data_IF_524397115614
#
_entry.id   IF_524397115614
#
_cell.length_a   1.000
_cell.length_b   1.000
_cell.length_c   1.000
_cell.angle_alpha   90.00
_cell.angle_beta   90.00
_cell.angle_gamma   90.00
#
_symmetry.space_group_name_H-M   'P 1'
#
loop_
_entity.id
_entity.type
_entity.pdbx_description
1 polymer ?
#
# COMPACT_ATOMS: atom_id res chain seq x y z
N UNK A 1 -44.44 -18.90 -9.01
CA UNK A 1 -42.98 -19.03 -8.42
C UNK A 1 -42.24 -18.01 -8.30
N UNK A 2 -41.91 -18.20 -7.53
CA UNK A 2 -40.89 -16.93 -6.76
C UNK A 2 -39.70 -18.09 -6.84
N UNK A 3 -38.37 -17.07 -6.97
CA UNK A 3 -36.87 -17.84 -7.52
C UNK A 3 -36.22 -17.25 -5.97
N UNK A 4 -35.46 -17.95 -5.27
CA UNK A 4 -34.95 -17.12 -3.98
C UNK A 4 -33.46 -17.47 -4.68
N UNK A 5 -33.14 -14.99 -4.53
CA UNK A 5 -31.93 -14.63 -4.83
C UNK A 5 -30.88 -15.18 -3.94
N UNK A 6 -30.07 -16.36 -3.81
CA UNK A 6 -29.23 -16.86 -3.11
C UNK A 6 -28.18 -15.53 -2.73
N UNK A 7 -27.91 -14.97 -1.41
CA UNK A 7 -27.13 -13.76 -1.27
C UNK A 7 -26.10 -14.57 -0.89
N UNK A 8 -24.72 -15.00 -1.45
CA UNK A 8 -23.20 -14.92 -0.69
C UNK A 8 -22.54 -14.30 0.03
N UNK A 9 -22.73 -14.68 1.65
CA UNK A 9 -22.03 -13.95 2.37
C UNK A 9 -20.74 -14.00 2.03
N UNK A 10 -19.84 -13.44 1.99
CA UNK A 10 -18.50 -13.75 1.90
C UNK A 10 -18.11 -13.77 3.39
N UNK A 11 -17.97 -14.47 4.19
CA UNK A 11 -17.16 -14.30 5.87
C UNK A 11 -15.83 -14.62 5.25
N UNK A 12 -15.35 -13.46 5.99
CA UNK A 12 -14.08 -12.73 6.16
C UNK A 12 -13.41 -13.22 7.39
N UNK A 13 -13.15 -14.52 7.97
CA UNK A 13 -12.62 -15.28 9.23
C UNK A 13 -10.95 -13.92 9.47
N UNK A 14 -11.07 -13.37 9.51
CA UNK A 14 -9.71 -12.45 10.55
C UNK A 14 -9.46 -13.74 11.34
N UNK A 15 -8.37 -14.52 11.35
CA UNK A 15 -7.45 -14.73 11.73
C UNK A 15 -6.36 -13.89 12.58
N UNK A 16 -6.87 -14.00 13.89
CA UNK A 16 -5.77 -13.42 15.03
C UNK A 16 -4.85 -14.48 14.85
N UNK A 17 -3.46 -14.26 14.52
CA UNK A 17 -2.12 -14.84 14.73
C UNK A 17 -1.96 -13.79 16.04
N UNK A 18 -1.78 -14.94 16.87
CA UNK A 18 -0.86 -14.25 17.97
C UNK A 18 0.69 -14.23 17.72
N UNK A 19 1.31 -13.18 17.72
CA UNK A 19 2.66 -12.73 17.30
C UNK A 19 3.12 -13.69 19.01
N UNK A 20 3.37 -14.36 18.75
CA UNK A 20 4.66 -15.52 19.90
C UNK A 20 5.92 -14.89 19.45
N UNK A 21 6.67 -14.23 20.31
CA UNK A 21 8.38 -13.61 20.25
C UNK A 21 8.79 -14.97 19.67
N UNK A 22 8.66 -14.76 18.60
CA UNK A 22 9.67 -16.13 17.82
C UNK A 22 11.00 -15.42 17.61
N UNK A 23 12.32 -16.43 18.49
CA UNK A 23 13.25 -16.58 18.59
C UNK A 23 14.16 -16.24 16.71
N UNK A 24 14.26 -15.04 16.54
CA UNK A 24 15.06 -15.01 14.79
C UNK A 24 16.19 -15.87 14.60
N UNK A 25 15.90 -16.49 14.13
CA UNK A 25 16.38 -18.09 13.73
C UNK A 25 17.57 -17.42 12.71
N UNK A 26 19.39 -17.80 13.01
CA UNK A 26 20.33 -17.21 11.40
C UNK A 26 20.02 -17.23 10.55
N UNK A 27 19.85 -15.72 10.17
CA UNK A 27 19.55 -15.42 8.64
C UNK A 27 20.38 -16.19 8.05
N UNK A 28 19.43 -16.98 7.19
CA UNK A 28 19.96 -18.06 5.72
C UNK A 28 21.04 -16.89 5.24
N UNK A 29 22.23 -16.72 4.72
CA UNK A 29 23.04 -16.15 3.57
C UNK A 29 22.20 -15.93 2.43
N UNK A 30 21.65 -14.23 2.39
CA UNK A 30 20.81 -13.91 1.23
C UNK A 30 21.94 -14.47 0.04
N UNK A 31 20.79 -15.25 -0.72
CA UNK A 31 20.98 -16.10 -1.92
C UNK A 31 21.51 -14.98 -2.86
N UNK A 32 22.67 -14.63 -4.18
CA UNK A 32 22.43 -13.43 -4.56
C UNK A 32 22.33 -13.61 -6.21
N UNK A 33 21.98 -13.01 -6.92
CA UNK A 33 21.90 -13.49 -8.85
C UNK A 33 23.37 -13.97 -9.10
N UNK A 34 23.62 -14.36 -9.69
CA UNK A 34 24.82 -15.10 -9.83
C UNK A 34 25.10 -14.42 -11.47
N UNK A 35 26.05 -14.06 -12.29
CA UNK A 35 26.45 -13.91 -13.34
C UNK A 35 25.36 -14.71 -14.09
N UNK A 36 25.80 -16.25 -14.21
CA UNK A 36 24.98 -17.08 -14.94
C UNK A 36 23.07 -16.90 -14.98
N UNK A 37 22.87 -16.61 -14.05
CA UNK A 37 21.42 -16.36 -13.90
C UNK A 37 20.94 -15.20 -14.35
N UNK A 38 21.93 -13.91 -14.46
CA UNK A 38 21.74 -12.64 -15.56
C UNK A 38 21.69 -13.23 -17.37
N UNK A 39 22.56 -13.89 -17.56
CA UNK A 39 22.74 -14.48 -18.75
C UNK A 39 21.45 -15.20 -19.26
N UNK A 40 21.15 -16.07 -18.05
CA UNK A 40 19.54 -16.36 -18.37
C UNK A 40 18.83 -15.82 -18.76
N UNK A 41 18.33 -14.74 -18.05
CA UNK A 41 17.62 -14.06 -17.37
C UNK A 41 17.05 -13.24 -19.27
N UNK A 42 18.72 -13.03 -19.55
CA UNK A 42 18.87 -12.19 -21.00
C UNK A 42 18.21 -13.10 -22.25
N UNK A 43 17.90 -13.94 -21.83
CA UNK A 43 17.76 -15.19 -23.18
C UNK A 43 15.78 -15.66 -22.80
N UNK A 44 15.53 -14.52 -21.58
CA UNK A 44 13.91 -15.24 -21.60
C UNK A 44 13.40 -13.66 -22.05
N UNK A 45 12.14 -14.27 -22.08
CA UNK A 45 10.96 -13.19 -22.87
C UNK A 45 10.33 -12.18 -21.21
N UNK A 46 10.19 -11.22 -21.64
CA UNK A 46 9.73 -10.05 -21.03
C UNK A 46 8.87 -10.66 -19.84
N UNK A 47 7.81 -10.97 -20.07
CA UNK A 47 6.82 -11.86 -19.14
C UNK A 47 7.83 -12.75 -17.65
N UNK A 48 8.34 -13.66 -18.52
CA UNK A 48 8.78 -14.78 -17.84
C UNK A 48 10.44 -13.42 -16.74
N UNK A 49 10.77 -12.81 -17.57
CA UNK A 49 12.14 -12.41 -16.62
C UNK A 49 11.22 -11.86 -15.27
N UNK A 50 9.88 -10.85 -15.56
CA UNK A 50 9.26 -9.91 -14.74
C UNK A 50 8.93 -11.31 -13.84
N UNK A 51 8.12 -11.96 -13.96
CA UNK A 51 7.74 -13.15 -12.99
C UNK A 51 8.75 -13.73 -12.24
N UNK A 52 9.62 -14.07 -12.55
CA UNK A 52 11.01 -14.63 -12.17
C UNK A 52 11.66 -13.61 -11.26
N UNK A 53 12.14 -12.33 -11.77
CA UNK A 53 12.84 -11.68 -10.82
C UNK A 53 12.31 -10.98 -9.70
N UNK A 54 10.75 -10.89 -9.91
CA UNK A 54 9.32 -10.55 -8.41
C UNK A 54 9.72 -11.16 -7.54
N UNK A 55 9.57 -13.09 -8.44
CA UNK A 55 9.40 -14.26 -7.56
C UNK A 55 11.13 -13.86 -6.39
N UNK A 56 11.93 -13.59 -6.97
CA UNK A 56 13.62 -13.58 -6.61
C UNK A 56 13.50 -12.53 -5.57
N UNK A 57 13.00 -11.40 -5.78
CA UNK A 57 12.86 -10.26 -4.88
C UNK A 57 11.66 -10.59 -3.67
N UNK A 58 10.65 -11.31 -3.66
CA UNK A 58 10.30 -11.88 -2.28
C UNK A 58 11.05 -12.59 -1.80
N UNK A 59 11.80 -13.72 -2.62
CA UNK A 59 12.26 -14.64 -1.59
C UNK A 59 14.41 -13.68 -1.14
N UNK A 60 13.91 -12.47 -1.33
CA UNK A 60 15.33 -11.87 -0.73
C UNK A 60 16.32 -12.09 -2.08
N UNK A 61 16.45 -12.50 -2.97
CA UNK A 61 17.45 -12.41 -3.52
C UNK A 61 18.62 -10.98 -3.98
N UNK A 62 19.49 -10.93 -3.40
CA UNK A 62 20.30 -9.36 -3.79
C UNK A 62 20.09 -9.52 -5.01
N UNK A 63 20.27 -8.11 -5.73
CA UNK A 63 19.86 -7.84 -6.97
C UNK A 63 18.72 -8.10 -7.52
N UNK A 64 18.11 -8.89 -7.22
CA UNK A 64 16.69 -8.64 -8.05
C UNK A 64 15.93 -7.73 -8.23
N UNK A 65 15.62 -6.69 -6.54
CA UNK A 65 14.96 -5.45 -6.98
C UNK A 65 15.58 -4.34 -7.99
N UNK A 66 17.41 -4.80 -8.09
CA UNK A 66 17.68 -3.23 -9.29
C UNK A 66 17.83 -4.03 -10.40
N UNK A 67 17.41 -5.05 -10.62
CA UNK A 67 17.45 -5.95 -11.97
C UNK A 67 16.19 -5.39 -12.28
N UNK A 68 14.83 -5.86 -11.73
CA UNK A 68 13.64 -5.36 -12.05
C UNK A 68 13.41 -3.71 -12.59
N UNK A 69 14.18 -2.94 -11.84
CA UNK A 69 14.29 -1.29 -11.60
C UNK A 69 15.25 -1.11 -12.94
N UNK A 70 16.37 -1.93 -13.43
CA UNK A 70 16.82 -1.45 -14.74
C UNK A 70 16.46 -1.76 -16.38
N UNK A 71 15.05 -2.96 -15.89
CA UNK A 71 14.44 -3.57 -16.78
C UNK A 71 13.06 -3.59 -17.02
N UNK A 72 12.28 -3.07 -15.87
CA UNK A 72 10.88 -2.45 -15.97
C UNK A 72 10.54 -1.40 -17.21
N UNK A 73 11.56 -0.79 -17.81
CA UNK A 73 11.31 0.50 -18.70
C UNK A 73 11.11 -0.26 -20.07
N UNK A 74 11.59 -1.09 -20.56
CA UNK A 74 11.55 -2.06 -21.33
C UNK A 74 10.54 -3.28 -21.42
N UNK A 75 9.93 -3.38 -20.20
CA UNK A 75 8.29 -3.95 -20.21
C UNK A 75 7.63 -3.54 -20.84
N UNK A 76 7.41 -2.42 -20.65
CA UNK A 76 6.39 -1.80 -21.34
C UNK A 76 5.43 -1.80 -22.27
N UNK A 77 4.61 -2.14 -22.02
CA UNK A 77 3.54 -2.93 -23.37
C UNK A 77 3.63 -4.67 -23.60
N UNK A 78 4.78 -5.08 -22.90
CA UNK A 78 5.81 -6.66 -23.47
C UNK A 78 4.97 -7.50 -22.41
N UNK A 79 4.68 -6.99 -21.08
CA UNK A 79 4.44 -7.79 -20.30
C UNK A 79 3.07 -7.70 -19.55
N UNK A 80 1.97 -8.46 -19.24
CA UNK A 80 0.62 -8.55 -19.27
C UNK A 80 0.07 -9.01 -17.83
N UNK A 81 -0.81 -8.36 -17.23
CA UNK A 81 -1.52 -9.03 -15.66
C UNK A 81 -1.68 -10.60 -16.11
N UNK A 82 -1.31 -11.46 -15.35
CA UNK A 82 -1.19 -13.04 -15.83
C UNK A 82 -1.50 -13.42 -14.17
N UNK A 83 -2.29 -14.44 -14.12
CA UNK A 83 -2.78 -15.08 -12.42
C UNK A 83 -1.52 -15.55 -11.94
N UNK A 84 -0.44 -15.42 -12.37
CA UNK A 84 0.58 -15.70 -11.65
C UNK A 84 1.72 -14.43 -11.14
N UNK A 85 1.43 -13.01 -11.79
CA UNK A 85 2.21 -12.01 -12.19
C UNK A 85 0.90 -11.39 -10.63
N UNK A 86 -0.49 -11.66 -10.65
CA UNK A 86 -1.20 -11.12 -9.92
C UNK A 86 -0.72 -11.55 -8.30
N UNK A 87 -0.96 -12.84 -8.26
CA UNK A 87 0.07 -13.84 -7.20
C UNK A 87 1.17 -13.03 -6.64
N UNK A 88 2.03 -13.00 -7.78
CA UNK A 88 3.22 -12.37 -6.67
C UNK A 88 3.54 -10.78 -6.44
N UNK A 89 2.31 -9.83 -7.23
CA UNK A 89 2.12 -8.63 -7.10
C UNK A 89 1.41 -8.81 -5.88
N UNK A 90 0.67 -9.47 -5.23
CA UNK A 90 -0.02 -9.04 -3.83
C UNK A 90 0.39 -9.65 -2.73
N UNK A 91 1.50 -10.65 -2.92
CA UNK A 91 2.40 -10.94 -2.23
C UNK A 91 4.01 -9.92 -1.66
N UNK A 92 4.55 -8.97 -2.66
CA UNK A 92 5.35 -8.45 -3.00
C UNK A 92 4.90 -7.13 -2.14
N UNK A 93 3.77 -6.91 -2.79
CA UNK A 93 3.13 -5.29 -2.40
C UNK A 93 2.58 -5.00 -0.41
N UNK A 94 2.88 -6.02 -0.23
CA UNK A 94 2.66 -6.09 0.99
C UNK A 94 3.99 -6.84 1.82
N UNK A 95 5.20 -6.65 1.13
CA UNK A 95 6.32 -7.32 1.73
C UNK A 95 6.81 -6.34 3.23
N UNK A 96 7.14 -6.47 4.14
CA UNK A 96 8.15 -5.78 5.03
C UNK A 96 9.71 -4.88 4.50
N UNK A 97 9.88 -5.30 3.36
CA UNK A 97 10.48 -4.76 2.59
C UNK A 97 10.09 -3.79 1.14
N UNK A 98 10.50 -2.45 1.76
CA UNK A 98 10.03 -1.53 0.74
C UNK A 98 10.98 -1.87 -0.53
N UNK A 99 11.94 -1.92 -0.98
CA UNK A 99 12.58 -2.21 -1.86
C UNK A 99 11.42 -3.54 -2.83
N UNK A 100 10.72 -4.42 -2.14
CA UNK A 100 9.96 -5.62 -2.70
C UNK A 100 8.94 -4.57 -2.80
N UNK A 101 8.13 -4.07 -2.28
CA UNK A 101 6.88 -2.91 -2.71
C UNK A 101 7.53 -1.97 -4.03
N UNK A 102 8.98 -1.50 -3.65
CA UNK A 102 9.46 -0.57 -5.06
C UNK A 102 8.72 -1.46 -6.56
N UNK A 103 9.58 -2.67 -6.53
CA UNK A 103 9.48 -3.16 -7.43
C UNK A 103 8.13 -4.09 -7.66
N UNK A 104 7.24 -4.26 -6.80
CA UNK A 104 5.79 -4.68 -7.28
C UNK A 104 5.71 -3.36 -8.13
N UNK A 105 5.59 -2.45 -7.59
CA UNK A 105 5.21 -1.30 -8.37
C UNK A 105 5.52 -1.03 -9.84
N UNK A 106 6.69 -1.18 -9.73
CA UNK A 106 7.48 -1.10 -11.01
C UNK A 106 7.02 -2.11 -12.25
N UNK A 107 6.60 -3.52 -11.61
CA UNK A 107 6.24 -4.38 -12.79
C UNK A 107 4.63 -3.89 -12.88
N UNK A 108 3.75 -3.65 -11.89
CA UNK A 108 2.13 -3.19 -12.18
C UNK A 108 2.16 -2.31 -12.91
N UNK A 109 3.47 -1.25 -12.96
CA UNK A 109 2.79 0.49 -13.91
C UNK A 109 3.47 -0.11 -15.12
N UNK A 110 4.60 -0.77 -15.44
CA UNK A 110 4.78 -1.69 -16.92
C UNK A 110 3.74 -2.59 -17.00
N UNK A 111 3.11 -3.96 -16.50
CA UNK A 111 2.16 -4.89 -17.13
C UNK A 111 0.49 -3.65 -17.43
N UNK A 112 0.77 -2.97 -16.96
CA UNK A 112 -0.95 -2.09 -17.30
C UNK A 112 -0.54 -1.22 -18.43
N UNK A 113 0.52 -1.04 -18.93
CA UNK A 113 1.17 0.01 -20.28
C UNK A 113 0.66 1.73 -19.67
N UNK A 114 1.44 1.65 -18.53
CA UNK A 114 1.18 3.00 -17.98
C UNK A 114 3.06 3.68 -18.23
N UNK A 115 3.54 4.13 -19.34
CA UNK A 115 4.42 4.82 -19.52
C UNK A 115 4.89 5.95 -18.25
N UNK A 116 5.75 6.01 -17.51
CA UNK A 116 6.25 7.13 -16.77
C UNK A 116 6.94 8.59 -17.50
N UNK A 117 5.37 8.93 -17.55
CA UNK A 117 5.71 10.23 -18.28
C UNK A 117 4.37 11.37 -17.44
N UNK A 118 4.09 12.55 -17.76
CA UNK A 118 3.66 13.64 -17.21
C UNK A 118 2.32 13.38 -18.31
N UNK A 119 2.45 13.04 -19.32
CA UNK A 119 1.20 13.08 -20.22
C UNK A 119 0.10 11.91 -19.90
N UNK A 120 1.00 10.80 -18.82
CA UNK A 120 -0.08 9.92 -18.45
C UNK A 120 -0.58 10.11 -17.50
N UNK A 121 0.05 11.18 -16.57
CA UNK A 121 -0.60 11.72 -15.27
C UNK A 121 -2.34 12.41 -16.21
N UNK A 122 -2.12 13.33 -17.02
CA UNK A 122 -2.97 14.48 -18.02
C UNK A 122 -4.38 13.68 -18.26
N UNK A 123 -3.32 12.69 -18.84
CA UNK A 123 -4.57 11.85 -19.27
C UNK A 123 -5.58 11.01 -18.37
N UNK A 124 -5.08 10.43 -17.30
CA UNK A 124 -6.01 9.88 -16.19
C UNK A 124 -6.44 10.89 -15.05
N UNK A 125 -6.16 12.36 -15.45
CA UNK A 125 -6.69 12.96 -14.42
C UNK A 125 -8.46 12.99 -14.33
N UNK A 126 -8.29 13.32 -16.23
CA UNK A 126 -10.15 13.76 -16.28
C UNK A 126 -10.79 12.33 -15.79
N UNK A 127 -10.34 10.99 -15.89
CA UNK A 127 -10.79 9.60 -15.62
C UNK A 127 -10.98 9.48 -13.70
N UNK A 128 -10.18 10.18 -13.58
CA UNK A 128 -10.28 10.71 -11.88
C UNK A 128 -11.13 10.90 -11.62
N UNK A 129 -11.70 12.26 -12.01
CA UNK A 129 -12.59 13.00 -11.88
C UNK A 129 -13.98 13.27 -12.30
N UNK A 130 -14.13 12.63 -13.80
CA UNK A 130 -15.67 12.30 -14.27
C UNK A 130 -15.97 11.14 -14.78
N UNK A 131 -15.09 9.99 -14.37
CA UNK A 131 -15.26 8.88 -15.04
C UNK A 131 -16.33 7.73 -14.46
N UNK A 132 -16.92 7.00 -15.38
CA UNK A 132 -17.65 5.82 -14.35
C UNK A 132 -16.67 5.06 -13.02
N UNK A 133 -17.50 4.73 -11.91
CA UNK A 133 -16.82 4.42 -10.87
C UNK A 133 -15.58 3.42 -10.80
N UNK A 134 -15.46 2.34 -11.81
CA UNK A 134 -14.89 1.50 -12.06
C UNK A 134 -13.66 1.89 -13.04
N UNK A 135 -13.52 3.01 -13.80
CA UNK A 135 -12.57 3.42 -14.61
C UNK A 135 -11.93 4.64 -13.36
N UNK A 136 -12.54 5.22 -12.58
CA UNK A 136 -12.43 6.46 -11.79
C UNK A 136 -11.45 5.48 -10.51
N UNK A 137 -11.52 4.56 -9.93
CA UNK A 137 -10.93 3.43 -9.00
C UNK A 137 -9.60 3.16 -9.56
N UNK A 138 -9.89 2.89 -10.45
CA UNK A 138 -8.45 2.66 -11.23
C UNK A 138 -7.26 3.97 -11.79
N UNK A 139 -8.11 4.66 -12.15
CA UNK A 139 -7.06 5.72 -11.97
C UNK A 139 -6.70 6.45 -10.92
N UNK A 140 -7.56 6.35 -9.91
CA UNK A 140 -6.73 7.02 -8.69
C UNK A 140 -5.47 5.89 -8.17
N UNK A 141 -5.67 4.76 -8.46
CA UNK A 141 -4.64 3.85 -8.08
C UNK A 141 -3.36 4.43 -9.24
N UNK A 142 -3.75 4.39 -10.48
CA UNK A 142 -2.60 4.28 -11.16
C UNK A 142 -1.57 5.69 -10.99
N UNK A 143 -2.80 6.34 -10.80
CA UNK A 143 -1.87 7.75 -10.44
C UNK A 143 -0.86 7.81 -8.97
N UNK A 144 -1.19 6.94 -7.91
CA UNK A 144 -0.86 6.98 -6.67
C UNK A 144 0.73 6.72 -7.32
N UNK A 145 0.50 5.20 -7.67
CA UNK A 145 1.87 4.26 -8.52
C UNK A 145 2.43 5.24 -9.40
N UNK A 146 1.99 6.22 -9.81
CA UNK A 146 3.01 7.07 -10.98
C UNK A 146 3.60 8.14 -10.39
N UNK A 147 2.98 8.77 -9.17
CA UNK A 147 3.26 9.48 -8.21
C UNK A 147 4.50 9.10 -7.25
N UNK A 148 4.17 7.91 -6.59
CA UNK A 148 4.89 7.21 -6.10
C UNK A 148 6.68 7.09 -7.40
N UNK A 149 6.55 6.72 -8.57
CA UNK A 149 8.11 6.97 -9.03
C UNK A 149 8.43 7.98 -9.82
N UNK A 150 7.84 9.25 -9.10
CA UNK A 150 8.59 10.48 -9.20
C UNK A 150 7.76 11.26 -10.30
N UNK A 151 6.35 10.43 -10.84
CA UNK A 151 5.58 11.80 -11.70
C UNK A 151 4.74 12.46 -11.40
N UNK A 152 5.15 14.04 -11.23
CA UNK A 152 4.23 14.84 -10.86
C UNK A 152 3.51 14.74 -9.38
N UNK A 153 4.69 14.16 -8.60
CA UNK A 153 3.87 13.71 -7.00
C UNK A 153 2.71 14.51 -6.11
N UNK A 154 3.19 16.18 -6.44
CA UNK A 154 2.23 16.62 -5.99
C UNK A 154 0.86 17.21 -6.79
N UNK A 155 1.12 16.83 -7.87
CA UNK A 155 0.15 16.98 -8.99
C UNK A 155 -1.19 15.55 -8.54
N UNK A 156 -0.01 14.52 -8.25
CA UNK A 156 -0.86 12.82 -7.89
C UNK A 156 -1.17 13.47 -6.79
N UNK A 157 -1.12 13.96 -5.74
CA UNK A 157 -1.31 14.45 -4.83
C UNK A 157 -2.73 15.09 -4.61
N UNK A 158 -2.93 16.28 -5.35
CA UNK A 158 -3.72 17.14 -5.25
C UNK A 158 -5.40 16.40 -6.29
N UNK A 159 -5.09 15.73 -7.16
CA UNK A 159 -6.12 14.43 -7.45
C UNK A 159 -6.87 13.60 -6.66
N UNK A 160 -5.93 12.92 -5.87
CA UNK A 160 -6.15 11.85 -5.32
C UNK A 160 -7.34 12.51 -3.86
N UNK A 161 -6.15 13.46 -3.46
CA UNK A 161 -6.88 14.21 -2.35
C UNK A 161 -8.47 14.97 -2.52
N UNK A 162 -8.49 15.46 -4.05
CA UNK A 162 -9.85 16.06 -4.25
C UNK A 162 -10.76 14.54 -4.63
N UNK A 163 -10.53 13.57 -4.51
CA UNK A 163 -11.73 12.45 -4.30
C UNK A 163 -11.87 11.51 -2.65
N UNK A 164 -10.94 12.04 -1.63
CA UNK A 164 -11.25 11.54 -0.27
C UNK A 164 -12.88 11.83 0.09
N UNK A 165 -13.76 12.79 -0.30
CA UNK A 165 -14.78 13.10 -0.15
C UNK A 165 -15.72 12.91 -1.10
N UNK A 166 -15.80 11.90 -2.03
CA UNK A 166 -16.53 11.49 -2.90
C UNK A 166 -17.38 10.96 -2.32
N UNK A 167 -18.82 10.98 -3.25
CA UNK A 167 -20.19 10.43 -2.58
C UNK A 167 -19.91 9.01 -2.35
N UNK A 168 -18.99 8.21 -3.29
CA UNK A 168 -19.31 6.68 -3.71
C UNK A 168 -17.93 6.26 -2.78
N UNK A 169 -18.16 5.21 -1.81
CA UNK A 169 -17.72 4.48 -0.97
C UNK A 169 -16.50 4.17 -1.46
N UNK A 170 -17.00 3.37 -2.78
CA UNK A 170 -15.21 2.26 -3.71
C UNK A 170 -14.63 3.89 -4.19
N UNK A 171 -14.60 5.03 -4.25
CA UNK A 171 -14.00 5.43 -4.82
C UNK A 171 -13.23 6.60 -3.69
N UNK A 172 -13.71 6.65 -2.63
CA UNK A 172 -13.15 6.78 -1.17
C UNK A 172 -12.18 6.00 -1.32
N UNK A 173 -12.35 4.38 -0.74
CA UNK A 173 -11.41 3.73 -0.83
C UNK A 173 -10.37 3.46 -2.06
N UNK A 174 -10.69 3.92 -3.23
CA UNK A 174 -9.02 3.86 -3.71
C UNK A 174 -8.44 5.32 -3.78
N UNK A 175 -9.01 6.35 -3.39
CA UNK A 175 -7.94 7.71 -2.79
C UNK A 175 -7.56 7.09 -1.65
N UNK A 176 -7.86 6.66 -0.97
CA UNK A 176 -7.52 6.10 0.48
C UNK A 176 -6.03 5.05 -0.04
N UNK A 177 -6.17 4.28 -1.08
CA UNK A 177 -4.94 3.89 -1.50
C UNK A 177 -4.22 4.38 -2.14
N UNK A 178 -4.90 4.99 -3.17
CA UNK A 178 -3.91 5.56 -3.85
C UNK A 178 -2.89 6.55 -2.99
N UNK A 179 -3.34 7.32 -2.26
CA UNK A 179 -2.34 8.28 -1.05
C UNK A 179 -1.69 7.37 -0.70
N UNK A 180 -1.72 6.33 -0.40
CA UNK A 180 -0.73 5.52 0.78
C UNK A 180 -0.26 4.95 0.14
N UNK A 181 -0.31 4.37 -1.56
CA UNK A 181 0.79 4.00 -2.54
C UNK A 181 1.72 5.50 -3.35
N UNK A 182 1.37 6.37 -2.94
CA UNK A 182 1.47 7.67 -3.34
C UNK A 182 2.84 7.62 -2.00
N UNK A 183 2.77 7.68 -0.67
CA UNK A 183 3.93 7.55 0.22
C UNK A 183 4.63 8.65 0.21
N UNK A 184 3.53 9.79 0.11
CA UNK A 184 4.50 11.46 0.53
C UNK A 184 4.82 12.04 1.52
N UNK A 185 5.34 12.76 2.68
CA UNK A 185 4.91 13.33 3.54
C UNK A 185 3.12 13.58 3.56
N UNK A 186 3.17 14.53 2.47
CA UNK A 186 1.54 14.95 2.52
C UNK A 186 0.56 14.09 2.45
N UNK A 187 0.85 12.66 2.41
CA UNK A 187 -0.43 12.14 2.74
C UNK A 187 -0.99 11.93 3.96
N UNK A 188 -0.15 11.91 5.19
CA UNK A 188 -0.30 11.70 6.16
C UNK A 188 -1.38 12.29 6.93
N UNK A 189 -1.28 13.74 7.14
CA UNK A 189 -2.56 14.14 7.46
C UNK A 189 -3.77 14.29 6.96
N UNK A 190 -4.07 14.12 5.68
CA UNK A 190 -4.95 13.41 4.73
C UNK A 190 -6.04 12.43 5.36
N UNK A 191 -4.92 11.23 5.72
CA UNK A 191 -5.29 9.83 6.16
C UNK A 191 -5.71 10.09 7.39
N UNK A 192 -4.91 10.61 8.14
CA UNK A 192 -5.29 10.88 9.67
C UNK A 192 -6.61 11.62 9.78
N UNK A 193 -6.99 12.61 8.65
CA UNK A 193 -8.79 13.38 8.81
C UNK A 193 -9.40 12.36 8.33
N UNK A 194 -8.89 11.10 7.20
CA UNK A 194 -10.04 9.96 6.92
C UNK A 194 -10.35 8.71 7.80
N UNK A 195 -9.09 8.81 8.85
CA UNK A 195 -9.36 7.88 9.92
C UNK A 195 -10.24 8.14 10.60
N UNK A 196 -10.62 9.24 11.15
CA UNK A 196 -11.17 10.18 12.15
C UNK A 196 -12.43 10.14 11.81
N UNK A 197 -12.42 11.02 10.51
CA UNK A 197 -14.14 11.22 9.87
C UNK A 197 -14.90 10.89 8.69
N UNK A 198 -13.75 10.00 8.24
CA UNK A 198 -14.99 8.73 7.10
C UNK A 198 -16.31 8.44 7.77
N UNK A 199 -17.62 8.46 7.59
CA UNK A 199 -18.69 7.99 7.53
C UNK A 199 -18.29 6.39 7.64
N UNK A 200 -17.74 5.52 7.06
CA UNK A 200 -17.85 4.32 6.58
C UNK A 200 -16.24 3.66 7.22
N UNK A 201 -16.57 2.97 8.69
CA UNK A 201 -15.90 2.00 9.33
C UNK A 201 -14.65 1.81 8.24
N UNK A 202 -15.01 0.75 7.37
CA UNK A 202 -14.15 0.17 5.92
C UNK A 202 -13.19 1.33 5.87
N UNK A 203 -13.91 2.15 5.08
CA UNK A 203 -12.37 3.30 4.97
C UNK A 203 -11.37 3.90 6.39
N UNK A 204 -12.42 4.31 7.13
CA UNK A 204 -11.66 4.44 8.67
C UNK A 204 -10.25 3.66 8.76
N UNK A 205 -10.83 1.92 8.67
CA UNK A 205 -9.66 1.23 9.29
C UNK A 205 -8.80 0.77 7.89
N UNK A 206 -9.54 1.44 6.84
CA UNK A 206 -7.96 1.20 5.80
C UNK A 206 -6.92 2.44 5.82
N UNK A 207 -7.52 3.41 6.20
CA UNK A 207 -7.11 4.89 6.49
C UNK A 207 -5.88 4.29 7.35
N UNK A 208 -6.31 4.42 8.99
CA UNK A 208 -4.99 3.50 9.72
C UNK A 208 -4.53 2.70 9.27
N UNK A 209 -4.94 1.42 8.56
CA UNK A 209 -3.76 0.57 8.19
C UNK A 209 -2.62 1.24 7.12
N UNK A 210 -2.93 1.96 6.48
CA UNK A 210 -2.41 3.07 5.12
C UNK A 210 -1.24 3.69 5.89
N UNK A 211 -1.51 4.10 7.13
CA UNK A 211 -0.39 4.73 8.27
C UNK A 211 0.21 4.11 9.18
N UNK A 212 -0.23 2.71 9.33
CA UNK A 212 0.52 2.39 9.83
C UNK A 212 1.63 0.96 9.38
N UNK A 213 0.46 0.68 8.19
CA UNK A 213 1.40 -1.07 8.14
C UNK A 213 1.47 -1.15 6.51
N UNK A 214 0.68 -0.83 6.07
CA UNK A 214 0.51 -0.56 3.90
C UNK A 214 1.40 0.61 3.58
N UNK A 215 1.11 0.53 2.29
CA UNK A 215 1.77 1.37 1.30
C UNK A 215 3.21 1.66 1.08
N UNK A 216 3.23 3.03 1.27
CA UNK A 216 4.79 3.34 0.52
C UNK A 216 5.08 4.44 2.08
N UNK A 217 4.51 4.49 3.15
CA UNK A 217 4.95 5.31 4.04
C UNK A 217 6.69 4.51 4.74
N UNK A 218 7.81 5.41 5.19
CA UNK A 218 8.63 4.30 5.57
C UNK A 218 7.92 4.77 7.40
N UNK A 219 9.30 4.49 8.19
CA UNK A 219 9.02 4.37 9.52
C UNK A 219 9.10 5.80 9.64
N UNK A 220 9.72 6.76 9.36
CA UNK A 220 10.16 7.60 10.14
C UNK A 220 9.21 8.62 9.35
N UNK A 221 8.10 8.30 8.64
CA UNK A 221 7.25 8.70 8.16
C UNK A 221 5.61 8.61 8.90
N UNK A 222 5.87 7.80 9.27
CA UNK A 222 4.71 7.13 10.21
C UNK A 222 4.31 7.40 11.55
N UNK A 223 5.80 7.39 12.21
CA UNK A 223 6.53 7.76 13.44
C UNK A 223 5.29 9.58 13.55
N UNK A 224 5.34 10.35 12.38
CA UNK A 224 4.78 11.68 12.34
C UNK A 224 2.98 11.56 12.71
N UNK A 225 2.46 10.35 12.60
CA UNK A 225 0.79 10.24 12.85
C UNK A 225 1.04 9.79 14.65
N UNK A 226 2.25 9.90 14.89
CA UNK A 226 1.77 9.19 16.42
C UNK A 226 1.60 10.45 17.00
N UNK A 227 1.46 11.71 17.31
CA UNK A 227 1.03 12.88 18.02
C UNK A 227 -0.41 12.50 18.38
N UNK A 228 -0.75 12.55 16.46
CA UNK A 228 -2.28 13.16 16.36
C UNK A 228 -3.16 11.73 16.52
N UNK A 229 -2.22 10.81 16.40
CA UNK A 229 -3.11 9.04 16.72
C UNK A 229 -3.13 8.96 18.64
N UNK A 230 -2.47 9.71 19.43
CA UNK A 230 -2.29 9.61 20.68
C UNK A 230 -3.43 10.39 21.36
N UNK A 231 -3.47 11.70 20.50
CA UNK A 231 -5.05 12.35 20.69
C UNK A 231 -6.33 11.90 20.53
N UNK A 232 -6.12 10.99 19.40
CA UNK A 232 -7.61 10.17 18.95
C UNK A 232 -7.87 9.24 19.73
N UNK A 233 -7.06 8.61 21.04
CA UNK A 233 -7.19 7.40 22.13
C UNK A 233 -8.17 8.20 23.10
N UNK A 234 -8.09 9.06 23.24
CA UNK A 234 -9.19 10.01 24.18
C UNK A 234 -10.45 10.77 23.47
N UNK A 235 -10.66 10.83 22.06
CA UNK A 235 -11.25 11.29 21.43
C UNK A 235 -12.61 10.92 21.67
N UNK A 236 -13.53 11.25 22.04
CA UNK A 236 -14.86 11.04 22.53
C UNK A 236 -16.16 10.58 21.49
N UNK A 237 -15.52 12.06 20.39
CA UNK A 237 -16.04 11.33 18.94
C UNK A 237 -16.48 10.04 18.29
N UNK A 238 -14.72 9.81 18.40
CA UNK A 238 -14.63 8.08 17.73
C UNK A 238 -15.32 7.24 18.32
N UNK A 239 -16.14 5.99 17.35
CA UNK A 239 -16.71 4.93 18.31
C UNK A 239 -15.30 3.95 19.05
N UNK A 240 -15.76 2.79 19.48
CA UNK A 240 -15.22 1.81 20.51
C UNK A 240 -14.28 0.84 18.81
N UNK A 241 -14.67 0.56 18.19
CA UNK A 241 -13.87 0.27 16.81
C UNK A 241 -12.70 1.02 16.43
N UNK A 242 -13.71 2.21 16.16
CA UNK A 242 -11.99 3.16 15.82
C UNK A 242 -11.11 3.64 16.73
N UNK A 243 -11.53 3.60 17.94
CA UNK A 243 -10.39 3.46 18.87
C UNK A 243 -9.45 2.57 18.83
N UNK A 244 -10.39 1.25 19.03
CA UNK A 244 -9.29 -0.10 18.62
C UNK A 244 -8.64 0.11 17.42
N UNK A 245 -8.37 0.64 16.05
CA UNK A 245 -7.84 0.92 15.39
C UNK A 245 -6.78 1.99 15.56
N UNK A 246 -6.72 2.89 16.54
CA UNK A 246 -5.93 3.77 16.77
C UNK A 246 -5.01 2.89 17.80
N UNK A 247 -5.49 2.15 18.82
CA UNK A 247 -4.34 1.68 19.44
C UNK A 247 -3.60 0.79 18.74
N UNK A 248 -4.19 -0.04 18.58
CA UNK A 248 -3.57 -0.74 16.46
C UNK A 248 -2.19 -0.24 16.14
N UNK A 249 -2.76 1.21 15.27
CA UNK A 249 -1.99 1.71 14.68
C UNK A 249 -0.58 2.14 15.22
N UNK A 250 -1.29 2.83 16.63
CA UNK A 250 0.11 3.05 17.53
C UNK A 250 1.09 2.12 17.64
N UNK A 251 0.14 0.79 17.96
CA UNK A 251 1.22 -0.72 18.37
C UNK A 251 2.25 -0.86 16.71
N UNK A 252 1.65 -0.79 15.60
CA UNK A 252 2.30 -0.95 14.68
C UNK A 252 3.15 -0.17 14.63
N UNK A 253 3.20 0.94 14.27
CA UNK A 253 3.95 2.04 14.42
C UNK A 253 5.32 2.36 15.36
N UNK A 254 5.14 2.09 16.36
CA UNK A 254 6.25 1.84 17.81
C UNK A 254 6.24 1.25 18.15
N UNK A 255 6.19 -0.18 18.01
CA UNK A 255 6.40 -1.37 18.31
C UNK A 255 6.55 -1.95 19.53
N UNK A 256 5.42 -0.55 20.64
CA UNK A 256 5.38 -1.13 21.83
C UNK A 256 4.24 -1.91 22.09
N UNK A 257 4.32 -2.80 23.07
CA UNK A 257 2.78 -3.47 23.57
C UNK A 257 2.36 -3.17 24.69
N UNK A 258 1.94 -1.87 24.72
CA UNK A 258 0.90 -0.97 25.59
C UNK A 258 -0.59 -1.47 25.75
N UNK A 259 -1.48 -1.57 26.85
CA UNK A 259 -2.82 -1.82 26.53
C UNK A 259 -3.39 -0.37 25.93
N UNK A 260 -5.14 -0.96 25.59
CA UNK A 260 -5.54 0.36 25.16
C UNK A 260 -5.65 1.32 26.06
N UNK A 261 -5.22 1.88 27.13
CA UNK A 261 -5.23 2.77 27.89
C UNK A 261 -4.75 4.33 27.67
N UNK A 262 -5.40 5.14 27.33
CA UNK A 262 -4.90 6.32 26.52
C UNK A 262 -3.48 7.55 27.60
N UNK A 263 -3.80 7.09 28.52
CA UNK A 263 -2.90 7.84 29.54
C UNK A 263 -1.59 6.65 29.61
N UNK A 264 -1.74 5.46 29.50
CA UNK A 264 -0.69 5.01 29.00
C UNK A 264 0.67 5.38 28.44
N UNK A 265 -0.09 5.01 27.20
CA UNK A 265 0.29 5.56 25.67
C UNK A 265 1.19 7.18 25.69
N UNK A 266 0.09 7.93 26.57
CA UNK A 266 0.27 9.26 26.32
C UNK A 266 1.88 9.57 27.31
N UNK A 267 1.85 8.84 28.54
CA UNK A 267 2.86 8.48 29.07
C UNK A 267 4.11 8.35 28.88
N UNK A 268 4.10 7.09 27.77
CA UNK A 268 5.32 6.43 27.63
C UNK A 268 5.91 7.33 26.55
N UNK A 269 4.89 8.20 25.82
CA UNK A 269 5.49 9.00 24.65
C UNK A 269 6.08 10.05 25.30
N UNK A 270 5.72 10.61 26.65
CA UNK A 270 6.45 11.87 27.21
C UNK A 270 7.72 11.58 28.00
N UNK A 271 7.64 10.12 28.29
CA UNK A 271 8.90 10.15 28.74
C UNK A 271 10.04 9.55 27.53
N UNK A 272 10.03 9.30 26.08
CA UNK A 272 10.82 9.24 25.32
C UNK A 272 11.54 10.88 24.55
N UNK A 273 10.49 12.02 24.82
CA UNK A 273 11.18 13.19 24.46
C UNK A 273 12.35 13.37 25.95
#
# INVERSE_FOLDING_TARGET
MRSPTTLIIAIVTVLHIAASAQERAPRASASVLSEHHLEALSSMEPQQQAELLLERAINRYQGATDEIAARSASWLGRIKSTSRLESLFRLAINSDDMRVRMAAIEINVSSRGLARSEDTIDRLEPIAREGAQGPRANALWDIGLLGNRGIRPDRAFAIISASLHDPNVNVRYWAVEGLAFLGTDQVIEPLLQVFHDDPSGMIRERAACSLAQSGMLNETQRWRAVPRLLEFTSDGALDAETRGWVFQALRDITGQSLPPDPWAWKRWYQNRQ
#
